data_IF_355444506913
#
_entry.id   IF_355444506913
#
_cell.length_a   1.000
_cell.length_b   1.000
_cell.length_c   1.000
_cell.angle_alpha   90.00
_cell.angle_beta   90.00
_cell.angle_gamma   90.00
#
_symmetry.space_group_name_H-M   'P 1'
#
loop_
_entity.id
_entity.type
_entity.pdbx_description
1 polymer ?
#
# COMPACT_ATOMS: atom_id res chain seq x y z
N UNK A 1 -33.92 36.89 -28.28
CA UNK A 1 -33.57 36.59 -30.15
C UNK A 1 -32.27 37.27 -30.11
N UNK A 2 -30.72 36.52 -30.00
CA UNK A 2 -30.82 35.40 -29.72
C UNK A 2 -29.02 35.24 -29.24
N UNK A 3 -28.72 34.44 -28.12
CA UNK A 3 -27.73 32.98 -28.32
C UNK A 3 -26.37 33.80 -29.15
N UNK A 4 -25.55 33.10 -28.44
CA UNK A 4 -24.54 31.91 -28.41
C UNK A 4 -23.69 32.37 -27.88
N UNK A 5 -22.87 31.87 -26.70
CA UNK A 5 -21.60 31.04 -26.49
C UNK A 5 -19.94 30.93 -26.28
N UNK A 6 -19.57 30.40 -25.83
CA UNK A 6 -18.08 30.09 -25.53
C UNK A 6 -17.10 30.94 -24.47
N UNK A 7 -16.54 30.99 -23.93
CA UNK A 7 -15.36 29.68 -23.56
C UNK A 7 -13.68 29.81 -23.38
N UNK A 8 -13.44 30.55 -21.91
CA UNK A 8 -12.35 29.92 -21.92
C UNK A 8 -11.39 30.05 -20.55
N UNK A 9 -10.97 28.56 -20.33
CA UNK A 9 -9.99 28.52 -19.61
C UNK A 9 -9.01 29.92 -18.01
N UNK A 10 -9.59 29.02 -17.51
CA UNK A 10 -8.54 29.58 -15.89
C UNK A 10 -7.25 29.03 -15.93
N UNK A 11 -6.05 29.59 -16.12
CA UNK A 11 -5.05 28.84 -15.88
C UNK A 11 -4.79 29.26 -14.60
N UNK A 12 -4.01 27.96 -13.97
CA UNK A 12 -3.48 27.67 -12.29
C UNK A 12 -1.83 28.02 -13.10
N UNK A 13 -1.89 29.65 -12.23
CA UNK A 13 -0.41 29.48 -11.95
C UNK A 13 -0.08 29.61 -10.28
N UNK A 14 1.02 28.23 -9.97
CA UNK A 14 0.90 28.67 -8.95
C UNK A 14 2.54 28.42 -8.37
N UNK A 15 3.57 28.91 -8.62
CA UNK A 15 5.01 29.49 -8.05
C UNK A 15 5.48 28.46 -7.72
N UNK A 16 6.54 27.91 -8.18
CA UNK A 16 7.35 27.51 -7.74
C UNK A 16 8.11 27.61 -6.01
N UNK A 17 8.53 27.64 -5.10
CA UNK A 17 9.08 28.05 -3.63
C UNK A 17 8.39 27.73 -2.70
N UNK A 18 9.21 26.27 -2.24
CA UNK A 18 10.03 26.35 -1.02
C UNK A 18 10.76 24.86 -0.90
N UNK A 19 11.57 24.30 -1.57
CA UNK A 19 12.87 23.02 -1.40
C UNK A 19 13.39 23.11 -0.27
N UNK A 20 12.87 22.98 0.88
CA UNK A 20 13.83 22.68 1.88
C UNK A 20 12.94 21.56 3.33
N UNK A 21 14.10 20.10 3.32
CA UNK A 21 13.62 19.45 4.55
C UNK A 21 12.39 18.20 4.49
N UNK A 22 12.92 17.54 3.57
CA UNK A 22 12.96 15.86 3.23
C UNK A 22 14.05 15.41 3.84
N UNK A 23 14.21 15.46 5.16
CA UNK A 23 14.50 14.58 6.13
C UNK A 23 14.12 13.27 6.45
N UNK A 24 14.72 12.51 5.50
CA UNK A 24 14.33 11.46 5.15
C UNK A 24 15.72 10.53 6.40
N UNK A 25 14.93 10.52 7.32
CA UNK A 25 15.66 9.95 8.31
C UNK A 25 15.73 8.23 8.35
N UNK A 26 16.01 8.29 7.10
CA UNK A 26 16.42 6.63 6.71
C UNK A 26 17.52 5.72 7.82
N UNK A 27 16.43 5.52 8.88
CA UNK A 27 16.69 4.05 9.68
C UNK A 27 15.89 3.32 9.56
N UNK A 28 16.67 2.66 8.36
CA UNK A 28 15.82 1.26 7.80
C UNK A 28 16.93 0.22 8.80
N UNK A 29 15.86 -0.71 9.29
CA UNK A 29 16.54 -1.73 9.75
C UNK A 29 16.14 -2.54 8.87
N UNK A 30 17.39 -3.65 8.97
CA UNK A 30 17.37 -5.04 7.89
C UNK A 30 15.70 -5.45 8.42
N UNK A 31 15.04 -5.83 7.23
CA UNK A 31 14.48 -6.35 7.40
C UNK A 31 12.59 -5.71 6.75
N UNK A 32 12.79 -4.54 7.51
CA UNK A 32 11.34 -3.64 7.00
C UNK A 32 11.25 -2.89 5.61
N UNK A 33 10.16 -3.13 5.12
CA UNK A 33 10.16 -2.38 3.83
C UNK A 33 10.01 -1.07 4.06
N UNK A 34 10.56 -0.10 3.06
CA UNK A 34 10.85 1.00 2.41
C UNK A 34 9.68 1.95 2.29
N UNK A 35 8.75 2.70 2.96
CA UNK A 35 7.89 3.38 2.22
C UNK A 35 7.98 4.23 1.62
N UNK A 36 7.92 4.30 0.06
CA UNK A 36 8.34 5.39 -0.87
C UNK A 36 7.36 6.50 -0.77
N UNK A 37 6.00 6.46 -1.00
CA UNK A 37 4.79 7.38 -1.16
C UNK A 37 3.49 6.75 -0.15
N UNK A 38 2.93 7.66 0.11
CA UNK A 38 1.29 7.19 0.75
C UNK A 38 0.63 8.44 0.64
N UNK A 39 -0.43 8.29 -0.17
CA UNK A 39 -1.30 9.36 -0.86
C UNK A 39 -2.42 9.64 0.51
N UNK A 40 -2.59 11.36 0.96
CA UNK A 40 -3.29 11.94 1.86
C UNK A 40 -4.49 10.69 2.68
N UNK A 41 -4.96 10.06 1.15
CA UNK A 41 -6.01 9.48 1.94
C UNK A 41 -5.64 8.00 2.40
N UNK A 42 -4.43 7.65 2.55
CA UNK A 42 -3.85 5.99 3.28
C UNK A 42 -4.42 4.67 2.47
N UNK A 43 -5.64 5.41 1.69
CA UNK A 43 -5.84 4.60 0.52
C UNK A 43 -4.14 3.75 -0.63
N UNK A 44 -3.87 4.16 -0.99
CA UNK A 44 -2.15 3.77 -1.94
C UNK A 44 -1.07 3.98 -1.14
N UNK A 45 -0.12 3.17 -0.87
CA UNK A 45 1.19 2.97 -0.78
C UNK A 45 1.68 2.29 -1.78
N UNK A 46 2.89 3.19 -2.28
CA UNK A 46 4.43 2.39 -2.47
C UNK A 46 5.48 1.69 -1.64
N UNK A 47 6.03 1.13 -2.07
CA UNK A 47 6.74 0.49 -1.16
C UNK A 47 8.04 0.01 -1.86
N UNK A 48 9.44 -0.49 -1.35
CA UNK A 48 10.30 -0.97 -1.63
C UNK A 48 10.30 -2.08 -0.54
N UNK A 49 10.42 -3.31 -1.46
CA UNK A 49 10.69 -4.91 -0.65
C UNK A 49 11.66 -4.92 -0.31
N UNK A 50 12.08 -5.57 0.58
CA UNK A 50 13.40 -6.32 0.64
C UNK A 50 13.81 -7.11 -0.16
N UNK A 51 13.28 -7.83 -0.92
CA UNK A 51 13.56 -8.57 -2.35
C UNK A 51 13.61 -7.53 -3.33
N UNK A 52 14.34 -6.37 -3.47
CA UNK A 52 14.52 -5.14 -4.22
C UNK A 52 12.97 -4.71 -4.98
N UNK A 53 12.55 -5.60 -5.03
CA UNK A 53 11.14 -5.22 -6.10
C UNK A 53 10.25 -3.92 -5.31
N UNK A 54 9.69 -3.04 -6.27
CA UNK A 54 8.30 -1.95 -5.63
C UNK A 54 7.15 -2.77 -6.08
N UNK A 55 6.35 -2.47 -5.30
CA UNK A 55 5.17 -2.76 -4.86
C UNK A 55 3.97 -1.75 -4.90
N UNK A 56 2.95 -1.61 -5.53
CA UNK A 56 1.85 -0.40 -4.87
C UNK A 56 0.90 -1.24 -4.28
N UNK A 57 0.74 -0.86 -3.41
CA UNK A 57 -0.43 -1.05 -2.31
C UNK A 57 -1.91 -0.51 -2.26
N UNK A 58 -2.87 -1.35 -2.40
CA UNK A 58 -4.08 -0.67 -2.52
C UNK A 58 -4.69 -1.29 -1.27
N UNK A 59 -6.03 -0.24 -0.13
CA UNK A 59 -6.71 -0.30 0.64
C UNK A 59 -7.72 -1.11 0.18
N UNK A 60 -8.29 -2.09 0.50
CA UNK A 60 -9.74 -3.01 -0.02
C UNK A 60 -10.58 -2.16 0.26
N UNK A 61 -10.76 -1.36 0.91
CA UNK A 61 -11.95 -0.50 1.91
C UNK A 61 -11.94 -0.91 2.97
N UNK A 62 -12.86 -0.37 4.42
CA UNK A 62 -12.67 -0.63 6.02
C UNK A 62 -13.03 -1.55 5.94
N UNK A 63 -14.40 -2.03 5.60
CA UNK A 63 -15.53 -3.42 5.51
C UNK A 63 -15.16 -4.88 4.77
N UNK A 64 -13.86 -4.69 3.64
CA UNK A 64 -13.31 -5.79 3.38
C UNK A 64 -12.45 -5.90 4.24
N UNK A 65 -11.36 -4.99 4.56
CA UNK A 65 -10.31 -5.52 5.67
C UNK A 65 -10.73 -5.68 6.88
N UNK A 66 -11.64 -5.00 7.26
CA UNK A 66 -12.18 -5.92 8.96
C UNK A 66 -13.13 -7.14 8.35
N UNK A 67 -14.00 -7.58 7.69
CA UNK A 67 -14.32 -8.74 7.11
C UNK A 67 -12.62 -9.82 7.34
N UNK A 68 -12.01 -9.39 5.89
CA UNK A 68 -10.58 -10.25 6.27
C UNK A 68 -10.31 -10.73 7.54
N UNK A 69 -10.04 -9.73 8.08
CA UNK A 69 -9.23 -10.06 9.92
C UNK A 69 -10.44 -10.60 10.69
N UNK A 70 -11.63 -10.34 10.55
CA UNK A 70 -12.50 -11.38 11.08
C UNK A 70 -12.13 -13.23 10.74
N UNK A 71 -12.06 -13.00 9.28
CA UNK A 71 -11.91 -14.55 8.58
C UNK A 71 -10.70 -14.94 9.05
N UNK A 72 -9.75 -14.15 9.27
CA UNK A 72 -8.53 -14.84 9.65
C UNK A 72 -8.54 -15.38 11.63
N UNK A 73 -9.65 -14.95 12.10
CA UNK A 73 -9.42 -15.00 13.20
C UNK A 73 -10.01 -16.47 13.48
N UNK A 74 -9.24 -17.59 13.43
CA UNK A 74 -10.34 -19.15 13.95
C UNK A 74 -10.40 -19.19 15.73
N UNK A 75 -11.59 -19.70 15.77
CA UNK A 75 -11.76 -20.01 17.65
C UNK A 75 -10.89 -20.79 18.20
N UNK A 76 -9.85 -21.92 17.26
CA UNK A 76 -9.72 -22.87 17.61
C UNK A 76 -8.44 -22.96 16.95
N UNK A 77 -8.06 -22.45 16.17
CA UNK A 77 -6.68 -22.85 15.50
C UNK A 77 -5.83 -20.94 15.63
N UNK A 78 -6.68 -20.28 16.33
CA UNK A 78 -5.59 -18.49 16.70
C UNK A 78 -5.97 -17.84 15.25
N UNK A 79 -5.47 -16.88 15.06
CA UNK A 79 -5.12 -16.25 13.67
C UNK A 79 -4.54 -17.06 12.45
N UNK A 80 -5.07 -17.44 11.47
CA UNK A 80 -4.90 -17.94 10.46
C UNK A 80 -4.50 -17.16 9.21
N UNK A 81 -3.26 -16.97 9.46
CA UNK A 81 -2.33 -15.96 8.81
C UNK A 81 -2.76 -16.03 7.05
N UNK A 82 -2.34 -17.75 6.61
CA UNK A 82 -2.70 -17.85 5.18
C UNK A 82 -3.28 -17.41 4.24
N UNK A 83 -4.46 -16.89 5.13
CA UNK A 83 -5.81 -16.61 4.43
C UNK A 83 -5.85 -15.00 4.42
N UNK A 84 -5.52 -14.39 5.36
CA UNK A 84 -5.04 -13.09 5.23
C UNK A 84 -4.27 -12.65 3.87
N UNK A 85 -2.89 -13.21 3.98
CA UNK A 85 -1.90 -12.83 3.36
C UNK A 85 -2.34 -13.37 1.69
N UNK A 86 -2.74 -14.66 1.14
CA UNK A 86 -3.59 -15.01 0.22
C UNK A 86 -4.93 -13.31 -0.45
N UNK A 87 -5.75 -12.86 0.29
CA UNK A 87 -6.30 -11.94 0.28
C UNK A 87 -5.46 -10.92 -0.16
N UNK A 88 -4.72 -10.32 0.65
CA UNK A 88 -3.61 -9.05 0.68
C UNK A 88 -3.07 -9.42 -0.72
N UNK A 89 -2.40 -10.14 -1.08
CA UNK A 89 -1.69 -10.39 -1.98
C UNK A 89 -2.63 -10.13 -3.48
N UNK A 90 -3.60 -10.84 -3.42
CA UNK A 90 -4.61 -10.97 -4.34
C UNK A 90 -5.33 -9.61 -4.76
N UNK A 91 -5.66 -8.59 -3.87
CA UNK A 91 -6.11 -7.76 -3.91
C UNK A 91 -6.17 -6.16 -3.32
N UNK A 92 -4.89 -6.71 -2.51
CA UNK A 92 -3.90 -5.67 -2.13
C UNK A 92 -2.49 -4.98 -2.56
N UNK A 93 -1.60 -6.10 -3.67
CA UNK A 93 -0.47 -6.06 -3.93
C UNK A 93 -0.30 -6.12 -5.68
N UNK A 94 0.34 -4.92 -5.94
CA UNK A 94 0.36 -5.02 -7.25
C UNK A 94 2.07 -4.31 -7.74
N UNK A 95 2.26 -5.28 -8.76
CA UNK A 95 3.72 -5.16 -8.65
C UNK A 95 3.72 -3.64 -9.69
N UNK A 96 5.48 -2.84 -9.38
CA UNK A 96 5.64 -1.52 -9.94
C UNK A 96 6.57 -2.15 -11.29
N UNK A 97 6.79 -1.95 -12.46
CA UNK A 97 7.99 -2.24 -12.93
C UNK A 97 7.77 -3.58 -13.27
N UNK A 98 7.39 -4.40 -13.03
CA UNK A 98 7.36 -5.78 -13.27
C UNK A 98 6.11 -6.67 -13.03
N UNK A 99 6.12 -7.86 -13.54
CA UNK A 99 5.08 -8.46 -13.47
C UNK A 99 5.06 -9.92 -12.44
N UNK A 100 5.82 -9.62 -11.32
CA UNK A 100 5.53 -11.12 -10.47
C UNK A 100 4.84 -10.57 -9.26
N UNK A 101 3.93 -11.56 -9.22
CA UNK A 101 2.91 -11.34 -8.20
C UNK A 101 3.28 -12.52 -7.33
N UNK A 102 3.48 -12.08 -5.72
CA UNK A 102 3.41 -12.88 -4.80
C UNK A 102 2.51 -13.12 -3.83
N UNK A 103 2.58 -14.26 -3.72
CA UNK A 103 1.98 -15.51 -3.15
C UNK A 103 3.10 -16.24 -2.03
N UNK A 104 2.38 -16.76 -0.96
CA UNK A 104 2.92 -17.52 -0.08
C UNK A 104 3.59 -18.78 -0.86
N UNK A 105 3.32 -19.36 -1.90
CA UNK A 105 4.29 -20.34 -2.63
C UNK A 105 5.41 -19.70 -2.95
N UNK A 106 5.07 -18.50 -3.26
CA UNK A 106 6.74 -17.96 -4.37
C UNK A 106 7.44 -16.62 -4.03
N UNK A 107 7.16 -16.52 -2.80
CA UNK A 107 7.63 -15.60 -1.19
C UNK A 107 8.70 -16.60 -1.21
N UNK A 108 9.69 -16.02 -0.29
CA UNK A 108 11.15 -16.61 0.02
C UNK A 108 10.46 -16.81 1.66
N UNK A 109 10.69 -17.79 2.47
CA UNK A 109 10.25 -18.27 4.09
C UNK A 109 11.12 -16.90 5.23
N UNK A 110 11.59 -15.87 4.30
CA UNK A 110 12.43 -15.11 5.48
C UNK A 110 11.45 -13.89 5.38
N UNK A 111 10.46 -13.60 4.00
CA UNK A 111 9.67 -12.63 3.29
C UNK A 111 8.19 -12.57 3.88
N UNK A 112 7.64 -14.23 4.41
CA UNK A 112 6.35 -14.29 4.97
C UNK A 112 6.22 -13.82 6.13
N UNK A 113 7.19 -13.37 7.20
CA UNK A 113 6.51 -12.39 8.61
C UNK A 113 6.56 -10.57 7.71
N UNK A 114 7.37 -10.29 7.24
CA UNK A 114 7.70 -8.85 6.94
C UNK A 114 6.52 -8.72 6.18
N UNK A 115 6.01 -9.71 5.23
CA UNK A 115 4.47 -9.16 4.06
C UNK A 115 2.81 -9.43 5.57
N UNK A 116 3.44 -10.19 6.56
CA UNK A 116 2.43 -10.66 7.33
C UNK A 116 2.09 -9.14 8.28
N UNK A 117 3.59 -8.43 8.41
CA UNK A 117 3.60 -7.58 9.54
C UNK A 117 3.16 -6.37 8.84
N UNK A 118 3.54 -6.00 7.51
CA UNK A 118 2.86 -4.82 6.37
C UNK A 118 1.67 -5.08 6.21
N UNK A 119 1.14 -6.29 5.77
CA UNK A 119 -0.49 -6.29 5.88
C UNK A 119 -1.37 -6.09 6.92
N UNK A 120 -0.94 -6.84 7.99
CA UNK A 120 -1.58 -5.97 9.18
C UNK A 120 -1.27 -4.64 9.77
N UNK A 121 -0.51 -3.94 9.26
CA UNK A 121 -0.35 -2.56 9.66
C UNK A 121 -1.35 -1.52 8.40
N UNK A 122 -1.07 -2.02 7.15
CA UNK A 122 -1.88 -1.50 6.42
C UNK A 122 -3.10 -1.82 6.18
N UNK A 123 -3.77 -2.71 6.26
CA UNK A 123 -5.37 -2.98 6.97
C UNK A 123 -5.98 -2.59 8.01
N UNK A 124 -5.13 -2.06 8.87
CA UNK A 124 -5.00 -1.03 10.20
C UNK A 124 -5.28 0.52 9.95
N UNK A 125 -4.66 0.94 9.25
CA UNK A 125 -4.50 2.21 8.74
C UNK A 125 -2.67 2.43 9.37
N UNK A 126 -2.32 1.75 10.17
CA UNK A 126 -1.20 1.88 11.24
C UNK A 126 0.43 2.24 10.41
N UNK A 127 0.17 2.52 9.19
CA UNK A 127 1.44 2.42 8.16
C UNK A 127 2.37 3.72 8.67
N UNK A 128 1.90 4.52 9.36
CA UNK A 128 2.70 5.85 10.00
C UNK A 128 3.62 4.71 11.55
#
# INVERSE_FOLDING_TARGET
MDETTQLESKKKEYTLGNLAALESDSSARPGEPILETVDDDAKVAQIHFIDGRRYKLQHPGNRKALRWRQESISLTEGLNQDKLLDKFFKFCVKGVGHGFEPTLDTIEPNHVEVWLHLANRFLKWELE
#
